data_IF_244405093283
#
_entry.id   IF_244405093283
#
_cell.length_a   1.000
_cell.length_b   1.000
_cell.length_c   1.000
_cell.angle_alpha   90.00
_cell.angle_beta   90.00
_cell.angle_gamma   90.00
#
_symmetry.space_group_name_H-M   'P 1'
#
loop_
_entity.id
_entity.type
_entity.pdbx_description
1 polymer ?
#
# COMPACT_ATOMS: atom_id res chain seq x y z
N UNK A 1 33.70 50.50 -40.43
CA UNK A 1 33.72 49.38 -39.60
C UNK A 1 33.98 47.94 -39.21
N UNK A 2 34.53 47.34 -39.46
CA UNK A 2 34.79 46.20 -39.51
C UNK A 2 34.96 45.58 -38.04
N UNK A 3 33.51 44.48 -38.13
CA UNK A 3 33.40 43.94 -36.30
C UNK A 3 34.22 42.78 -36.30
N UNK A 4 35.28 42.79 -35.24
CA UNK A 4 36.41 41.59 -34.80
C UNK A 4 35.31 40.19 -34.94
N UNK A 5 35.77 39.11 -35.77
CA UNK A 5 35.13 38.09 -35.94
C UNK A 5 35.74 36.76 -34.51
N UNK A 6 35.12 37.00 -33.43
CA UNK A 6 35.59 36.29 -32.43
C UNK A 6 36.08 34.88 -32.75
N UNK A 7 37.52 34.28 -32.80
CA UNK A 7 37.77 32.75 -32.92
C UNK A 7 36.52 31.77 -32.19
N UNK A 8 36.23 31.10 -33.65
CA UNK A 8 35.75 30.05 -32.56
C UNK A 8 35.53 28.81 -32.15
N UNK A 9 36.93 29.16 -32.08
CA UNK A 9 38.09 27.97 -30.87
C UNK A 9 37.38 28.28 -29.20
N UNK A 10 37.44 29.93 -29.60
CA UNK A 10 37.34 30.60 -28.12
C UNK A 10 35.90 30.83 -27.83
N UNK A 11 34.93 30.86 -28.73
CA UNK A 11 33.72 30.65 -28.34
C UNK A 11 32.96 29.37 -27.56
N UNK A 12 33.51 28.20 -28.72
CA UNK A 12 33.44 27.02 -28.00
C UNK A 12 33.89 26.79 -26.48
N UNK A 13 35.47 27.25 -26.10
CA UNK A 13 35.84 26.81 -25.13
C UNK A 13 35.17 27.46 -24.06
N UNK A 14 34.31 29.07 -24.58
CA UNK A 14 33.65 29.89 -23.47
C UNK A 14 32.58 29.30 -23.51
N UNK A 15 31.64 28.85 -24.35
CA UNK A 15 30.53 27.88 -24.31
C UNK A 15 30.75 26.48 -23.57
N UNK A 16 31.46 25.91 -23.65
CA UNK A 16 31.56 24.87 -22.84
C UNK A 16 31.86 24.98 -21.59
N UNK A 17 32.91 25.41 -20.44
CA UNK A 17 33.23 26.57 -19.49
C UNK A 17 32.29 26.94 -18.59
N UNK A 18 31.33 27.54 -19.39
CA UNK A 18 29.87 28.50 -18.93
C UNK A 18 29.12 27.14 -19.14
N UNK A 19 28.81 26.39 -19.79
CA UNK A 19 28.04 25.20 -19.79
C UNK A 19 28.34 24.15 -18.81
N UNK A 20 29.54 23.80 -18.07
CA UNK A 20 29.80 23.17 -17.41
C UNK A 20 29.74 23.70 -15.38
N UNK A 21 30.26 25.03 -15.48
CA UNK A 21 29.26 25.83 -14.54
C UNK A 21 27.75 25.65 -13.80
N UNK A 22 27.10 25.60 -15.19
CA UNK A 22 25.47 25.54 -14.86
C UNK A 22 25.21 23.98 -14.78
N UNK A 23 25.97 22.97 -15.10
CA UNK A 23 25.74 21.98 -15.27
C UNK A 23 25.95 20.66 -13.35
N UNK A 24 26.96 21.69 -12.87
CA UNK A 24 27.46 21.35 -11.88
C UNK A 24 26.26 21.99 -10.79
N UNK A 25 26.15 23.11 -10.82
CA UNK A 25 24.82 23.21 -9.90
C UNK A 25 23.35 22.38 -9.66
N UNK A 26 22.85 22.19 -11.01
CA UNK A 26 21.94 20.96 -11.32
C UNK A 26 22.10 20.01 -10.13
N UNK A 27 22.64 19.38 -10.31
CA UNK A 27 23.60 18.07 -9.72
C UNK A 27 23.60 18.32 -8.13
N UNK A 28 23.99 19.27 -7.76
CA UNK A 28 24.09 19.11 -6.08
C UNK A 28 22.75 19.95 -5.62
N UNK A 29 22.22 20.76 -6.47
CA UNK A 29 20.45 20.96 -6.02
C UNK A 29 19.87 20.19 -5.87
N UNK A 30 19.81 18.88 -6.79
CA UNK A 30 18.94 17.41 -6.85
C UNK A 30 19.30 17.05 -5.77
N UNK A 31 20.37 16.33 -5.22
CA UNK A 31 20.59 16.03 -3.89
C UNK A 31 20.52 16.41 -2.65
N UNK A 32 20.42 17.71 -2.81
CA UNK A 32 19.82 18.92 -1.35
C UNK A 32 18.27 18.77 -1.57
N UNK A 33 17.29 18.68 -2.64
CA UNK A 33 16.24 18.53 -2.66
C UNK A 33 15.46 17.38 -2.58
N UNK A 34 16.04 16.10 -2.85
CA UNK A 34 15.69 14.90 -2.77
C UNK A 34 16.28 14.65 -1.08
N UNK A 35 17.14 15.09 -0.70
CA UNK A 35 17.89 15.00 0.32
C UNK A 35 16.50 15.44 1.26
N UNK A 36 16.31 16.79 1.54
CA UNK A 36 15.22 17.66 2.10
C UNK A 36 14.15 16.69 2.01
N UNK A 37 13.50 16.56 0.84
CA UNK A 37 12.31 15.22 1.00
C UNK A 37 12.08 14.33 1.62
N UNK A 38 13.36 13.78 1.60
CA UNK A 38 13.24 12.51 2.06
C UNK A 38 13.21 12.75 3.54
N UNK A 39 14.17 13.71 4.26
CA UNK A 39 14.25 13.79 5.56
C UNK A 39 12.97 13.89 6.48
N UNK A 40 11.90 15.18 5.26
CA UNK A 40 10.76 15.03 5.84
C UNK A 40 9.66 14.26 5.68
N UNK A 41 9.71 13.19 4.69
CA UNK A 41 9.18 12.01 4.74
C UNK A 41 9.14 10.64 5.60
N UNK A 42 10.71 10.62 5.83
CA UNK A 42 11.12 9.87 6.72
C UNK A 42 11.07 10.01 8.19
N UNK A 43 11.06 11.72 8.36
CA UNK A 43 10.38 12.05 9.90
C UNK A 43 8.85 12.04 9.95
N UNK A 44 8.41 11.87 8.90
CA UNK A 44 7.01 12.18 9.35
C UNK A 44 5.99 10.46 9.61
N UNK A 45 6.58 9.58 9.07
CA UNK A 45 7.01 8.00 9.07
C UNK A 45 7.13 7.80 10.45
N UNK A 46 8.20 8.24 11.10
CA UNK A 46 8.81 8.12 12.22
C UNK A 46 7.67 9.20 13.97
N UNK A 47 7.44 10.02 13.45
CA UNK A 47 6.51 11.10 14.68
C UNK A 47 5.08 10.82 14.35
N UNK A 48 4.58 10.55 12.93
CA UNK A 48 3.38 10.48 13.27
C UNK A 48 2.63 9.07 12.34
N UNK A 49 3.77 7.99 11.58
CA UNK A 49 3.39 6.95 11.04
C UNK A 49 3.65 6.15 12.41
N UNK A 50 4.36 5.89 13.14
CA UNK A 50 4.59 4.74 14.18
C UNK A 50 3.62 5.27 15.30
N UNK A 51 3.43 6.25 15.70
CA UNK A 51 2.09 6.35 16.75
C UNK A 51 1.09 6.10 16.32
N UNK A 52 0.82 6.38 15.48
CA UNK A 52 -0.41 5.83 14.55
C UNK A 52 -0.63 4.40 14.59
N UNK A 53 0.37 3.80 13.97
CA UNK A 53 0.26 2.13 13.55
C UNK A 53 0.05 1.29 15.21
N UNK A 54 1.03 2.09 16.18
CA UNK A 54 0.94 1.34 17.38
C UNK A 54 -0.11 2.00 18.33
N UNK A 55 -0.85 2.95 18.55
CA UNK A 55 -2.52 3.71 18.22
C UNK A 55 -3.39 2.07 18.04
N UNK A 56 -3.47 1.89 16.90
CA UNK A 56 -3.90 0.92 16.05
C UNK A 56 -3.72 -0.27 16.73
N UNK A 57 -2.52 -0.95 16.57
CA UNK A 57 -2.21 -2.37 17.47
C UNK A 57 -2.78 -2.49 18.48
N UNK A 58 -2.93 -1.16 19.63
CA UNK A 58 -3.38 -1.38 21.07
C UNK A 58 -5.22 -1.48 20.95
N UNK A 59 -5.64 -0.79 19.94
CA UNK A 59 -6.68 -0.51 20.05
C UNK A 59 -7.78 -2.03 19.47
N UNK A 60 -6.87 -2.76 18.50
CA UNK A 60 -7.28 -4.15 18.17
C UNK A 60 -7.12 -5.24 18.82
N UNK A 61 -5.64 -5.00 19.65
CA UNK A 61 -5.34 -5.91 21.04
C UNK A 61 -6.34 -5.63 22.62
N UNK A 62 -7.60 -4.67 22.56
CA UNK A 62 -8.33 -4.56 23.34
C UNK A 62 -9.73 -4.69 22.94
N UNK A 63 -9.75 -5.38 21.68
CA UNK A 63 -11.21 -5.93 21.11
C UNK A 63 -11.72 -6.87 21.62
N UNK A 64 -13.00 -7.09 22.14
CA UNK A 64 -13.35 -7.87 22.79
C UNK A 64 -12.86 -9.54 21.69
N UNK A 65 -12.80 -10.30 22.67
CA UNK A 65 -13.10 -11.67 21.79
C UNK A 65 -13.71 -12.64 22.17
N UNK A 66 -15.01 -12.44 21.97
CA UNK A 66 -16.65 -13.36 22.43
C UNK A 66 -16.31 -14.59 22.02
N UNK A 67 -16.24 -15.62 23.05
CA UNK A 67 -16.53 -17.13 22.25
C UNK A 67 -17.96 -16.88 21.94
N UNK A 68 -18.43 -18.14 21.21
CA UNK A 68 -19.03 -18.47 20.28
C UNK A 68 -20.83 -18.18 21.00
N UNK A 69 -20.94 -18.66 22.08
CA UNK A 69 -21.26 -19.15 23.36
C UNK A 69 -22.08 -17.92 23.47
N UNK A 70 -21.37 -16.65 23.70
CA UNK A 70 -21.51 -15.26 24.57
C UNK A 70 -21.91 -14.52 23.36
N UNK A 71 -21.87 -14.82 21.89
CA UNK A 71 -22.05 -13.80 20.59
C UNK A 71 -23.79 -13.12 21.24
N UNK A 72 -24.59 -14.18 21.35
CA UNK A 72 -26.12 -13.59 21.67
C UNK A 72 -26.39 -12.48 22.08
N UNK A 73 -25.38 -13.02 23.61
CA UNK A 73 -25.71 -11.81 24.66
C UNK A 73 -25.06 -10.33 24.62
N UNK A 74 -24.24 -10.08 23.58
CA UNK A 74 -23.26 -9.11 23.19
C UNK A 74 -24.92 -8.34 22.45
N UNK A 75 -24.93 -6.96 22.98
CA UNK A 75 -25.31 -5.55 22.04
C UNK A 75 -25.17 -5.63 20.89
N UNK A 76 -26.24 -5.20 19.93
CA UNK A 76 -26.04 -4.81 18.40
C UNK A 76 -24.77 -3.89 18.69
N UNK A 77 -24.41 -3.58 17.07
CA UNK A 77 -22.93 -2.05 17.25
C UNK A 77 -21.92 -2.57 17.98
N UNK A 78 -21.63 -3.52 18.84
CA UNK A 78 -20.35 -4.01 19.54
C UNK A 78 -19.47 -4.30 18.33
N UNK A 79 -18.16 -3.58 18.81
CA UNK A 79 -16.90 -4.12 18.12
C UNK A 79 -16.02 -4.75 18.61
N UNK A 80 -16.00 -5.71 17.70
CA UNK A 80 -15.34 -7.42 18.10
C UNK A 80 -14.58 -8.23 16.91
N UNK A 81 -13.43 -8.65 18.01
CA UNK A 81 -13.19 -9.64 17.19
C UNK A 81 -13.74 -11.28 17.11
N UNK A 82 -13.95 -11.68 15.83
CA UNK A 82 -14.79 -12.75 15.69
C UNK A 82 -13.80 -13.89 14.82
N UNK A 83 -13.42 -15.28 15.40
CA UNK A 83 -12.87 -15.77 14.70
C UNK A 83 -13.98 -16.73 14.26
N UNK A 84 -13.53 -17.19 12.66
CA UNK A 84 -14.37 -17.88 12.16
C UNK A 84 -13.74 -18.65 10.85
N UNK A 85 -14.44 -19.81 10.34
CA UNK A 85 -13.49 -20.44 9.14
C UNK A 85 -14.70 -20.40 8.16
N UNK A 86 -13.92 -19.94 6.91
CA UNK A 86 -14.73 -20.43 5.95
C UNK A 86 -15.49 -22.19 5.10
N UNK A 87 -16.51 -22.02 5.21
CA UNK A 87 -16.49 -23.48 4.42
C UNK A 87 -15.95 -23.86 4.08
N UNK A 88 -15.83 -25.20 4.38
CA UNK A 88 -15.36 -25.86 2.88
C UNK A 88 -15.89 -26.56 1.21
N UNK A 89 -17.20 -26.11 1.93
CA UNK A 89 -18.00 -26.65 0.82
C UNK A 89 -18.48 -25.05 0.38
N UNK A 90 -18.29 -23.77 0.04
CA UNK A 90 -18.72 -22.42 -0.15
C UNK A 90 -17.78 -22.53 -1.61
N UNK A 91 -19.26 -21.84 -2.56
CA UNK A 91 -18.79 -21.62 -3.96
C UNK A 91 -17.33 -21.00 -3.96
N UNK A 92 -16.43 -21.27 -4.61
CA UNK A 92 -15.32 -20.91 -5.36
C UNK A 92 -15.63 -19.94 -6.55
N UNK A 93 -15.41 -18.85 -6.55
CA UNK A 93 -14.75 -17.88 -7.82
C UNK A 93 -13.20 -18.30 -8.49
N UNK A 94 -12.60 -17.39 -9.09
CA UNK A 94 -11.48 -18.07 -9.85
C UNK A 94 -10.25 -18.11 -9.11
N UNK A 95 -9.69 -18.95 -9.29
CA UNK A 95 -8.69 -19.56 -8.83
C UNK A 95 -8.89 -20.70 -7.16
N UNK A 96 -10.25 -20.72 -7.01
CA UNK A 96 -10.64 -21.49 -5.95
C UNK A 96 -11.03 -20.51 -5.32
N UNK A 97 -10.79 -19.16 -5.27
CA UNK A 97 -11.17 -18.39 -3.72
C UNK A 97 -12.76 -18.28 -3.50
N UNK A 98 -12.82 -18.19 -2.26
CA UNK A 98 -14.21 -18.57 -1.78
C UNK A 98 -14.61 -17.11 -1.07
N UNK A 99 -13.87 -15.83 -0.87
CA UNK A 99 -14.08 -15.22 -0.67
C UNK A 99 -13.17 -14.08 -0.95
N UNK A 100 -13.40 -13.28 -2.08
CA UNK A 100 -12.48 -12.35 -2.60
C UNK A 100 -13.21 -10.93 -3.50
N UNK A 101 -12.26 -10.17 -3.89
CA UNK A 101 -12.35 -8.98 -4.55
C UNK A 101 -11.75 -9.14 -6.08
N UNK A 102 -12.16 -8.23 -6.76
CA UNK A 102 -11.01 -8.12 -8.20
C UNK A 102 -10.78 -6.41 -8.33
N UNK A 103 -9.81 -6.29 -8.36
CA UNK A 103 -8.86 -5.26 -8.71
C UNK A 103 -8.94 -5.66 -10.39
N UNK A 104 -8.92 -4.46 -10.68
CA UNK A 104 -8.41 -3.80 -12.02
C UNK A 104 -7.58 -2.81 -12.04
N UNK A 105 -7.05 -3.22 -13.64
CA UNK A 105 -5.53 -2.01 -13.63
C UNK A 105 -6.26 -1.19 -14.35
N UNK A 106 -5.89 0.06 -13.76
CA UNK A 106 -7.04 1.67 -14.30
C UNK A 106 -5.60 1.79 -15.22
N UNK A 107 -5.69 1.81 -15.88
CA UNK A 107 -4.73 2.58 -17.58
C UNK A 107 -4.48 4.25 -17.05
N UNK A 108 -3.31 4.77 -16.68
CA UNK A 108 -3.59 6.07 -16.87
C UNK A 108 -3.87 6.78 -18.43
N UNK A 109 -5.01 7.81 -17.98
CA UNK A 109 -5.29 7.79 -19.37
C UNK A 109 -4.23 9.15 -19.65
N UNK A 110 -3.05 8.98 -20.49
CA UNK A 110 -2.24 9.75 -21.27
C UNK A 110 -2.33 10.88 -21.60
N UNK A 111 -2.17 12.02 -20.88
CA UNK A 111 -2.30 13.41 -21.73
C UNK A 111 -1.57 13.11 -23.46
N UNK A 112 -2.49 13.27 -24.01
CA UNK A 112 -1.81 13.55 -25.15
C UNK A 112 -1.18 14.64 -25.48
N UNK A 113 -0.18 14.48 -25.43
CA UNK A 113 1.16 15.22 -25.49
C UNK A 113 2.57 14.67 -25.88
N UNK A 114 2.66 15.13 -27.19
CA UNK A 114 4.31 14.58 -27.63
C UNK A 114 5.02 14.96 -26.81
N UNK A 115 6.06 14.23 -25.87
CA UNK A 115 7.11 14.01 -25.23
C UNK A 115 8.02 12.90 -25.51
N UNK A 116 9.22 12.95 -25.71
CA UNK A 116 10.26 11.90 -26.03
C UNK A 116 11.10 11.55 -24.70
N UNK A 117 10.14 11.57 -23.56
CA UNK A 117 10.91 10.71 -22.20
C UNK A 117 10.82 9.44 -22.13
N UNK A 118 12.13 8.77 -21.87
CA UNK A 118 12.49 7.53 -21.52
C UNK A 118 12.16 7.32 -20.55
N UNK A 119 11.08 5.95 -20.01
CA UNK A 119 11.23 5.92 -18.27
C UNK A 119 10.66 6.41 -17.24
N UNK A 120 9.19 7.07 -17.38
CA UNK A 120 8.86 7.51 -16.14
C UNK A 120 8.09 5.95 -16.21
N UNK A 121 8.24 5.12 -14.89
CA UNK A 121 7.97 3.92 -14.39
C UNK A 121 6.11 4.47 -14.38
N UNK A 122 5.36 3.61 -14.92
CA UNK A 122 3.99 3.68 -15.00
C UNK A 122 3.54 3.05 -13.75
N UNK A 123 3.14 3.62 -12.80
CA UNK A 123 2.80 3.03 -11.66
C UNK A 123 1.27 2.74 -11.51
N UNK A 124 1.36 1.52 -12.07
CA UNK A 124 -0.06 1.10 -12.72
C UNK A 124 -0.92 1.09 -11.70
N UNK A 125 -1.84 2.02 -11.37
CA UNK A 125 -3.05 2.40 -10.22
C UNK A 125 -4.00 0.72 -10.14
N UNK A 126 -4.08 -0.13 -9.04
CA UNK A 126 -4.88 -0.58 -9.12
C UNK A 126 -5.97 -0.17 -8.58
N UNK A 127 -7.41 -0.30 -8.89
CA UNK A 127 -8.88 0.27 -8.35
C UNK A 127 -9.74 -1.39 -8.00
N UNK A 128 -10.30 -1.16 -7.06
CA UNK A 128 -10.94 -2.47 -6.55
C UNK A 128 -12.26 -1.89 -7.67
N UNK A 129 -12.61 -2.91 -7.99
CA UNK A 129 -13.87 -2.92 -8.45
C UNK A 129 -15.17 -3.11 -7.36
N UNK A 130 -16.34 -2.94 -7.54
CA UNK A 130 -17.26 -2.14 -6.44
C UNK A 130 -17.81 -4.04 -6.89
N UNK A 131 -17.73 -4.11 -5.98
CA UNK A 131 -18.79 -5.63 -5.79
C UNK A 131 -19.88 -5.36 -4.68
N UNK A 132 -21.12 -5.89 -4.91
CA UNK A 132 -22.03 -5.91 -3.84
C UNK A 132 -21.60 -6.47 -2.58
N UNK A 133 -21.73 -5.86 -1.71
CA UNK A 133 -21.86 -6.46 -0.43
C UNK A 133 -22.64 -7.97 -0.17
N UNK A 134 -21.83 -9.03 -0.02
CA UNK A 134 -22.64 -10.21 -0.40
C UNK A 134 -22.66 -10.65 1.24
N UNK A 135 -23.53 -11.09 1.64
CA UNK A 135 -23.61 -11.90 2.88
C UNK A 135 -23.08 -13.24 2.67
N UNK A 136 -22.12 -13.66 3.52
CA UNK A 136 -21.37 -15.15 3.25
C UNK A 136 -21.38 -15.65 4.76
N UNK A 137 -22.01 -17.08 4.94
CA UNK A 137 -21.89 -17.58 5.99
C UNK A 137 -20.69 -18.20 6.42
N UNK A 138 -20.45 -18.20 7.45
CA UNK A 138 -18.93 -18.39 8.31
C UNK A 138 -19.46 -19.63 9.52
N UNK A 139 -18.19 -20.42 9.80
CA UNK A 139 -18.75 -21.23 10.37
C UNK A 139 -17.96 -20.94 11.78
N UNK A 140 -18.27 -20.47 13.01
CA UNK A 140 -17.51 -20.47 14.14
C UNK A 140 -16.95 -21.73 14.71
N UNK A 141 -15.93 -21.91 15.58
CA UNK A 141 -14.80 -22.81 16.34
C UNK A 141 -15.63 -23.97 16.83
N UNK A 142 -17.24 -23.76 17.62
CA UNK A 142 -17.88 -24.38 17.81
C UNK A 142 -19.25 -25.05 16.84
N UNK A 143 -18.91 -24.70 15.80
CA UNK A 143 -19.41 -24.79 14.42
C UNK A 143 -21.04 -24.09 14.08
N UNK A 144 -21.56 -23.30 14.97
CA UNK A 144 -22.41 -22.23 14.86
C UNK A 144 -21.82 -21.21 13.41
N UNK A 145 -23.20 -21.42 12.59
CA UNK A 145 -23.10 -20.52 11.60
C UNK A 145 -23.59 -19.28 12.17
N UNK A 146 -22.36 -18.11 11.39
CA UNK A 146 -22.99 -16.34 11.10
C UNK A 146 -22.40 -16.26 10.18
N UNK A 147 -23.85 -15.12 9.66
CA UNK A 147 -23.85 -14.69 8.58
C UNK A 147 -23.01 -12.91 8.37
N UNK A 148 -21.86 -13.36 7.53
CA UNK A 148 -20.91 -12.36 7.85
C UNK A 148 -21.22 -11.15 6.46
N UNK A 149 -21.57 -9.74 6.63
CA UNK A 149 -21.52 -9.19 5.52
C UNK A 149 -19.95 -8.15 5.23
N UNK A 150 -19.49 -8.48 3.94
CA UNK A 150 -18.05 -7.48 3.91
C UNK A 150 -18.77 -6.86 3.47
N UNK A 151 -17.32 -5.48 3.85
CA UNK A 151 -18.34 -4.21 3.36
C UNK A 151 -17.44 -3.64 1.88
N UNK A 152 -17.84 -2.95 1.02
CA UNK A 152 -17.04 -2.83 -0.07
C UNK A 152 -15.56 -2.62 0.14
N UNK A 153 -15.44 -1.73 1.36
CA UNK A 153 -14.08 -0.79 1.42
C UNK A 153 -13.38 -1.97 2.24
N UNK A 154 -14.06 -3.21 2.92
CA UNK A 154 -13.31 -4.00 3.83
C UNK A 154 -11.52 -4.20 3.36
N UNK A 155 -11.10 -4.59 4.23
CA UNK A 155 -9.14 -4.72 4.09
C UNK A 155 -8.95 -5.95 4.64
N UNK A 156 -8.46 -6.55 3.04
CA UNK A 156 -7.96 -7.96 3.42
C UNK A 156 -6.65 -7.78 3.60
N UNK A 157 -6.21 -8.52 4.87
CA UNK A 157 -4.70 -8.48 5.43
C UNK A 157 -3.74 -10.28 5.22
N UNK A 158 -3.11 -9.98 4.30
CA UNK A 158 -1.93 -11.36 4.26
C UNK A 158 -3.36 -12.41 3.35
N UNK A 159 -4.13 -11.58 2.46
CA UNK A 159 -4.89 -12.79 1.24
C UNK A 159 -3.96 -12.88 0.38
N UNK A 160 -4.00 -13.99 -0.55
CA UNK A 160 -4.04 -14.27 -1.77
C UNK A 160 -3.90 -13.52 -2.81
N UNK A 161 -2.52 -13.74 -3.65
CA UNK A 161 -3.30 -12.37 -4.91
C UNK A 161 -2.96 -13.26 -6.25
N UNK A 162 -4.07 -13.18 -6.89
CA UNK A 162 -3.73 -13.81 -8.46
C UNK A 162 -4.11 -12.83 -9.62
N UNK A 163 -2.78 -12.14 -10.06
CA UNK A 163 -2.62 -11.62 -11.36
C UNK A 163 -3.21 -12.77 -12.47
N UNK A 164 -3.97 -11.81 -13.31
CA UNK A 164 -4.53 -12.22 -14.71
C UNK A 164 -3.91 -11.41 -15.03
N UNK A 165 -3.10 -11.90 -16.56
CA UNK A 165 -2.72 -10.74 -17.27
C UNK A 165 -2.56 -11.58 -19.17
N UNK A 166 -2.94 -11.09 -19.71
CA UNK A 166 -2.84 -11.48 -21.31
C UNK A 166 -1.51 -12.07 -21.57
N UNK A 167 -1.21 -13.74 -21.30
CA UNK A 167 -0.11 -14.38 -22.00
C UNK A 167 -0.31 -13.86 -23.55
N UNK A 168 -0.28 -13.02 -24.32
CA UNK A 168 -0.48 -12.59 -25.89
C UNK A 168 -0.08 -11.63 -26.38
N UNK A 169 0.70 -11.43 -26.50
CA UNK A 169 0.92 -9.84 -27.50
C UNK A 169 0.17 -8.98 -28.48
N UNK A 170 -0.26 -8.44 -27.28
CA UNK A 170 -1.66 -7.17 -27.86
C UNK A 170 -2.49 -6.72 -27.20
N UNK A 171 -2.18 -5.29 -27.05
CA UNK A 171 -2.84 -4.39 -26.15
C UNK A 171 -4.01 -4.91 -25.27
N UNK A 172 -3.75 -6.25 -24.50
CA UNK A 172 -4.89 -6.52 -23.66
C UNK A 172 -5.32 -5.50 -22.41
N UNK A 173 -6.09 -4.46 -22.45
CA UNK A 173 -6.04 -3.02 -21.76
C UNK A 173 -7.07 -3.54 -20.78
N UNK A 174 -7.06 -4.89 -20.40
CA UNK A 174 -7.65 -5.11 -18.70
C UNK A 174 -6.90 -6.34 -18.02
N UNK A 175 -5.55 -5.83 -17.08
CA UNK A 175 -5.60 -6.79 -16.54
C UNK A 175 -5.98 -6.90 -15.10
N UNK A 176 -6.19 -7.72 -14.76
CA UNK A 176 -7.21 -8.23 -13.87
C UNK A 176 -6.29 -9.05 -12.42
N UNK A 177 -6.75 -8.06 -10.87
CA UNK A 177 -5.98 -8.77 -9.79
C UNK A 177 -7.22 -9.65 -9.29
N UNK A 178 -7.64 -10.95 -8.41
CA UNK A 178 -8.02 -11.99 -7.87
C UNK A 178 -7.07 -11.25 -6.24
N UNK A 179 -7.82 -10.80 -5.35
CA UNK A 179 -7.29 -11.01 -4.08
C UNK A 179 -8.57 -11.47 -3.09
N UNK A 180 -8.00 -12.59 -2.00
CA UNK A 180 -9.04 -12.91 -1.81
C UNK A 180 -8.46 -14.26 -0.12
N UNK A 181 -9.76 -15.09 -0.16
CA UNK A 181 -9.17 -16.42 1.13
C UNK A 181 -9.61 -17.48 0.41
N UNK A 182 -9.06 -18.97 0.50
CA UNK A 182 -9.90 -19.96 0.04
C UNK A 182 -10.93 -20.84 1.24
N UNK A 183 -11.75 -21.57 0.29
CA UNK A 183 -12.07 -22.41 1.28
C UNK A 183 -11.76 -23.10 2.53
N UNK A 184 -12.43 -23.39 3.47
CA UNK A 184 -11.57 -24.29 4.99
C UNK A 184 -10.53 -23.24 5.58
N UNK A 185 -10.15 -21.79 5.15
CA UNK A 185 -9.28 -21.25 5.63
C UNK A 185 -9.60 -20.50 6.98
N UNK A 186 -9.27 -20.79 8.00
CA UNK A 186 -9.78 -19.89 9.42
C UNK A 186 -9.05 -18.11 9.26
N UNK A 187 -10.58 -17.39 9.64
CA UNK A 187 -10.06 -16.02 9.31
C UNK A 187 -10.65 -15.28 10.93
N UNK A 188 -9.83 -13.95 11.11
CA UNK A 188 -10.15 -13.59 12.08
C UNK A 188 -10.98 -12.21 11.22
N UNK A 189 -11.80 -12.10 11.57
CA UNK A 189 -12.61 -10.49 11.57
C UNK A 189 -12.78 -9.89 12.09
N UNK A 190 -12.53 -8.37 11.99
CA UNK A 190 -12.54 -7.40 12.66
C UNK A 190 -13.94 -6.28 12.00
N UNK A 191 -14.62 -6.31 12.95
CA UNK A 191 -16.17 -5.94 12.45
C UNK A 191 -17.15 -5.66 13.73
N UNK A 192 -18.31 -5.10 13.22
CA UNK A 192 -19.23 -4.73 14.29
C UNK A 192 -20.22 -6.09 14.28
N UNK A 193 -21.03 -6.74 15.56
CA UNK A 193 -21.84 -7.74 15.83
C UNK A 193 -23.05 -6.53 15.61
N UNK A 194 -23.94 -7.43 14.96
CA UNK A 194 -25.41 -6.82 14.43
C UNK A 194 -26.85 -7.39 15.19
N UNK A 195 -26.06 -8.59 16.16
CA UNK A 195 -27.03 -9.44 16.90
C UNK A 195 -27.94 -10.37 15.86
N UNK A 196 -28.63 -11.24 16.19
CA UNK A 196 -29.24 -11.93 15.45
C UNK A 196 -28.57 -13.30 14.38
N UNK A 197 -27.31 -13.22 14.67
CA UNK A 197 -25.98 -14.03 13.99
C UNK A 197 -25.64 -12.76 12.54
N UNK A 198 -25.88 -12.18 12.73
CA UNK A 198 -25.29 -11.12 12.00
C UNK A 198 -23.80 -10.34 12.47
N UNK A 199 -22.94 -10.45 11.57
CA UNK A 199 -21.94 -9.46 11.68
C UNK A 199 -21.16 -8.91 10.50
N UNK A 200 -20.79 -7.61 10.54
CA UNK A 200 -20.58 -6.47 9.52
C UNK A 200 -18.92 -6.73 9.50
N UNK A 201 -18.36 -7.19 8.77
CA UNK A 201 -16.60 -7.22 8.88
C UNK A 201 -16.06 -5.76 8.13
N UNK A 202 -15.16 -5.50 8.63
CA UNK A 202 -14.13 -4.25 7.84
C UNK A 202 -13.25 -4.72 7.39
N UNK A 203 -12.59 -5.69 8.66
CA UNK A 203 -10.80 -6.25 8.11
C UNK A 203 -10.87 -7.65 8.52
N UNK A 204 -10.17 -8.54 7.64
CA UNK A 204 -10.36 -10.32 7.35
C UNK A 204 -9.04 -10.43 7.67
N UNK A 205 -8.41 -11.25 8.38
CA UNK A 205 -7.23 -11.59 8.32
C UNK A 205 -6.99 -13.26 8.62
N UNK A 206 -6.23 -14.10 7.81
CA UNK A 206 -5.89 -15.29 7.90
C UNK A 206 -5.50 -16.04 9.21
N UNK A 207 -6.01 -16.73 10.06
CA UNK A 207 -5.57 -17.09 11.08
C UNK A 207 -6.62 -16.78 12.46
N UNK A 208 -5.49 -16.82 13.74
CA UNK A 208 -6.30 -16.37 14.80
C UNK A 208 -6.43 -15.13 15.27
N UNK A 209 -7.06 -14.80 16.39
CA UNK A 209 -7.19 -13.77 16.39
C UNK A 209 -5.97 -12.71 17.19
N UNK A 210 -4.78 -13.86 17.93
CA UNK A 210 -3.56 -13.73 18.19
C UNK A 210 -2.69 -13.63 17.03
N UNK A 211 -2.58 -14.20 15.93
CA UNK A 211 -1.69 -13.98 14.77
C UNK A 211 -1.88 -12.45 14.25
N UNK A 212 -3.27 -12.28 14.36
CA UNK A 212 -3.65 -10.58 13.43
C UNK A 212 -3.35 -9.47 14.61
N UNK A 213 -3.34 -10.11 15.77
CA UNK A 213 -2.72 -9.09 16.75
C UNK A 213 -1.16 -9.09 16.84
N UNK A 214 -0.62 -10.15 16.49
CA UNK A 214 0.77 -10.08 16.16
C UNK A 214 1.38 -9.21 14.99
N UNK A 215 0.91 -9.60 14.04
CA UNK A 215 0.47 -8.86 12.62
C UNK A 215 0.85 -7.10 12.70
N UNK A 216 -0.20 -6.91 13.44
CA UNK A 216 -0.38 -5.14 13.68
C UNK A 216 0.71 -5.02 14.75
N UNK A 217 1.02 -5.53 15.63
CA UNK A 217 2.12 -5.27 16.73
C UNK A 217 3.49 -5.34 16.05
N UNK A 218 3.95 -5.81 14.62
CA UNK A 218 5.02 -5.82 14.16
C UNK A 218 5.21 -4.06 12.99
N UNK A 219 4.11 -3.74 12.88
CA UNK A 219 3.33 -2.47 12.23
C UNK A 219 4.46 -1.04 12.46
N UNK A 220 4.31 -0.82 14.15
CA UNK A 220 5.12 0.50 14.39
C UNK A 220 6.53 0.03 13.71
N UNK A 221 7.21 -1.17 14.86
CA UNK A 221 9.12 -1.20 14.36
C UNK A 221 8.90 -1.51 12.80
N UNK A 222 8.26 -2.03 11.84
CA UNK A 222 8.37 -1.62 9.68
C UNK A 222 8.09 -0.11 10.00
N UNK A 223 7.32 0.20 10.31
CA UNK A 223 7.38 2.05 9.86
C UNK A 223 8.36 2.86 10.38
N UNK A 224 8.60 2.40 11.69
CA UNK A 224 9.77 2.98 12.25
C UNK A 224 11.33 3.39 11.32
N UNK A 225 11.33 1.25 11.35
CA UNK A 225 12.81 1.20 10.56
C UNK A 225 13.20 1.82 9.04
N UNK A 226 11.52 1.66 8.51
CA UNK A 226 11.40 2.22 6.86
C UNK A 226 11.36 3.61 7.14
N UNK A 227 11.17 4.88 8.06
CA UNK A 227 11.44 5.73 8.17
C UNK A 227 12.69 6.23 8.69
N UNK A 228 13.48 5.81 9.31
CA UNK A 228 14.94 5.88 9.57
C UNK A 228 16.15 5.45 8.31
N UNK A 229 15.71 4.24 7.87
CA UNK A 229 16.18 4.26 6.39
C UNK A 229 16.38 5.76 5.56
N UNK A 230 14.98 5.96 5.91
CA UNK A 230 14.60 6.95 4.70
C UNK A 230 15.29 8.27 4.87
N UNK A 231 15.55 8.95 6.11
CA UNK A 231 16.12 9.76 6.59
C UNK A 231 17.08 9.64 6.99
N UNK A 232 17.93 8.57 7.44
CA UNK A 232 19.64 8.64 6.96
C UNK A 232 20.14 8.53 5.68
N UNK A 233 19.60 7.81 4.59
CA UNK A 233 20.30 8.20 3.61
C UNK A 233 19.43 9.44 3.13
N UNK A 234 18.83 10.17 3.25
CA UNK A 234 18.14 11.59 2.95
C UNK A 234 19.43 12.57 3.50
N UNK A 235 19.84 12.35 4.93
CA UNK A 235 20.90 13.30 5.56
C UNK A 235 22.51 13.00 4.37
N UNK A 236 22.39 11.48 4.56
CA UNK A 236 24.15 11.10 3.14
C UNK A 236 23.72 12.60 2.32
N UNK A 237 22.64 12.44 1.25
CA UNK A 237 22.43 13.21 0.11
C UNK A 237 22.53 14.47 0.50
N UNK A 238 21.79 15.14 1.47
CA UNK A 238 22.27 16.52 1.67
C UNK A 238 23.92 17.06 1.87
N UNK A 239 24.32 15.74 2.62
CA UNK A 239 26.38 16.44 3.21
C UNK A 239 26.55 16.03 1.73
N UNK A 240 26.50 14.97 0.74
CA UNK A 240 26.69 15.14 -0.78
C UNK A 240 26.25 15.99 -1.38
N UNK A 241 25.09 16.53 -1.24
CA UNK A 241 24.85 18.08 -2.14
C UNK A 241 25.07 19.08 -1.43
N UNK A 242 25.69 19.31 -0.39
CA UNK A 242 26.38 20.32 0.13
C UNK A 242 27.42 20.06 -0.18
N UNK A 243 28.57 19.11 -0.10
CA UNK A 243 29.67 19.21 -0.80
C UNK A 243 30.14 19.39 -1.72
N UNK A 244 29.46 18.72 -2.71
CA UNK A 244 29.21 19.44 -4.39
C UNK A 244 28.81 20.87 -4.54
N UNK A 245 27.85 21.47 -3.70
CA UNK A 245 28.09 22.51 -3.37
C UNK A 245 28.96 23.62 -3.58
N UNK A 246 29.72 23.25 -2.37
CA UNK A 246 30.84 24.07 -2.26
C UNK A 246 32.02 24.22 -2.88
N UNK A 247 32.19 23.13 -3.33
CA UNK A 247 33.51 22.47 -4.06
C UNK A 247 32.84 22.98 -5.59
N UNK A 248 31.46 24.06 -6.19
CA UNK A 248 31.13 24.25 -6.88
C UNK A 248 31.31 25.57 -6.94
N UNK A 249 31.53 26.42 -5.98
CA UNK A 249 31.65 27.96 -5.33
C UNK A 249 32.84 27.99 -5.72
#
# INVERSE_FOLDING_TARGET
>A
MSRPSLDPKLAFLAGWLLGRRRRKAGISLLFLLGGLLGCLMGGMLIVFGTPVSWGRSRQVAALPRPEPAALPSLAPGTTILLSARLPEEAPTGPYGLALFYTERRVADPSPTGESGGKGASRSSQWRREPAEALPIPVRLEDGTEVTVQVLPNATFLNAHRFEEGAEGGEASQEARRYVGYLPGQSLTLEGTWEGEGRFTARTLYPGSPQDYVSYLSRLPIQTFIGGFICWGMSVVFLAVGLFLWLLGK
#
